data_IF_415292206068
#
_entry.id   IF_415292206068
#
_cell.length_a   1.000
_cell.length_b   1.000
_cell.length_c   1.000
_cell.angle_alpha   90.00
_cell.angle_beta   90.00
_cell.angle_gamma   90.00
#
_symmetry.space_group_name_H-M   'P 1'
#
loop_
_entity.id
_entity.type
_entity.pdbx_description
1 polymer ?
#
# COMPACT_ATOMS: atom_id res chain seq x y z
N UNK A 1 0.55 -18.86 -14.32
CA UNK A 1 0.98 -18.03 -13.66
C UNK A 1 -0.24 -17.68 -12.31
N UNK A 2 -1.01 -18.32 -11.68
CA UNK A 2 -1.99 -17.54 -10.84
C UNK A 2 -1.37 -16.95 -9.71
N UNK A 3 -1.79 -15.66 -9.43
CA UNK A 3 -1.56 -15.77 -7.87
C UNK A 3 -2.82 -16.20 -6.90
N UNK A 4 -2.12 -17.56 -6.14
CA UNK A 4 -2.64 -18.41 -5.17
C UNK A 4 -3.38 -17.42 -4.02
N UNK A 5 -2.87 -16.41 -3.71
CA UNK A 5 -3.04 -15.76 -2.36
C UNK A 5 -2.80 -14.06 -2.62
N UNK A 6 -4.01 -13.42 -1.77
CA UNK A 6 -3.57 -12.32 -1.33
C UNK A 6 -3.48 -11.79 0.10
N UNK A 7 -2.22 -10.89 0.51
CA UNK A 7 -2.73 -10.61 1.94
C UNK A 7 -2.57 -8.95 1.49
N UNK A 8 -3.39 -8.62 2.37
CA UNK A 8 -3.77 -7.23 2.99
C UNK A 8 -3.04 -6.86 4.04
N UNK A 9 -2.35 -5.34 4.29
CA UNK A 9 -1.72 -4.92 5.06
C UNK A 9 -2.69 -3.52 5.98
N UNK A 10 -3.06 -3.60 6.74
CA UNK A 10 -4.19 -2.25 7.59
C UNK A 10 -3.17 -1.38 8.44
N UNK A 11 -3.28 -0.11 7.94
CA UNK A 11 -2.12 0.70 8.93
C UNK A 11 -3.11 2.28 9.25
N UNK A 12 -3.23 1.91 10.57
CA UNK A 12 -4.15 3.41 11.36
C UNK A 12 -2.82 4.01 11.73
N UNK A 13 -3.05 5.60 11.76
CA UNK A 13 -1.54 6.54 11.66
C UNK A 13 -2.05 7.81 12.52
N UNK A 14 -1.66 8.84 13.75
CA UNK A 14 -2.22 9.97 14.23
C UNK A 14 -2.68 11.08 13.47
N UNK A 15 -1.97 11.02 12.08
CA UNK A 15 -1.70 12.10 10.75
C UNK A 15 -1.96 11.27 9.68
N UNK A 16 -2.03 12.05 8.46
CA UNK A 16 -2.14 11.50 7.22
C UNK A 16 -0.78 11.25 6.74
N UNK A 17 0.61 12.22 6.95
CA UNK A 17 1.98 11.80 7.33
C UNK A 17 2.68 10.58 7.65
N UNK A 18 2.28 10.11 9.11
CA UNK A 18 2.34 9.15 9.35
C UNK A 18 2.01 7.54 8.44
N UNK A 19 0.57 7.67 7.81
CA UNK A 19 0.26 6.88 7.39
C UNK A 19 0.68 6.89 5.83
N UNK A 20 1.11 8.10 5.43
CA UNK A 20 2.07 7.91 3.76
C UNK A 20 3.39 7.56 4.45
N UNK A 21 4.15 7.66 4.83
CA UNK A 21 5.24 7.49 5.93
C UNK A 21 5.17 5.66 5.85
N UNK A 22 4.55 5.16 6.47
CA UNK A 22 4.63 4.01 6.72
C UNK A 22 3.80 3.01 5.65
N UNK A 23 3.30 3.38 4.59
CA UNK A 23 2.92 3.32 3.48
C UNK A 23 3.86 2.58 2.17
N UNK A 24 4.87 4.59 2.10
CA UNK A 24 6.84 4.09 1.67
C UNK A 24 7.12 3.13 2.09
N UNK A 25 7.31 3.20 3.37
CA UNK A 25 8.27 2.54 3.99
C UNK A 25 7.76 0.73 3.52
N UNK A 26 6.69 0.82 3.87
CA UNK A 26 6.23 -0.93 3.80
C UNK A 26 6.50 -1.10 2.14
N UNK A 27 5.96 -0.27 1.34
CA UNK A 27 6.30 -0.70 -0.06
C UNK A 27 7.50 -0.91 -0.39
N UNK A 28 8.18 0.48 -0.25
CA UNK A 28 9.85 0.14 -0.68
C UNK A 28 10.46 -1.01 -0.06
N UNK A 29 10.26 -1.73 1.49
CA UNK A 29 10.90 -2.93 2.27
C UNK A 29 10.69 -3.86 0.96
N UNK A 30 8.89 -4.36 0.83
CA UNK A 30 9.25 -5.08 -0.24
C UNK A 30 9.66 -4.69 -1.92
N UNK A 31 9.68 -3.69 -2.24
CA UNK A 31 10.51 -3.45 -3.29
C UNK A 31 12.03 -3.90 -3.53
N UNK A 32 12.46 -3.92 -2.35
CA UNK A 32 13.95 -3.53 -2.10
C UNK A 32 14.56 -5.18 -1.56
N UNK A 33 13.62 -6.22 -1.16
CA UNK A 33 13.70 -7.73 -0.47
C UNK A 33 14.07 -8.21 -2.15
N UNK A 34 14.55 -9.76 -1.92
CA UNK A 34 14.86 -10.71 -2.70
C UNK A 34 13.03 -11.68 -3.04
N UNK A 35 11.95 -10.95 -2.24
CA UNK A 35 10.93 -11.82 -2.47
C UNK A 35 10.35 -11.63 -3.96
N UNK A 36 10.91 -13.08 -4.80
CA UNK A 36 10.37 -13.23 -6.49
C UNK A 36 9.00 -13.91 -6.47
N UNK A 37 8.21 -14.22 -5.14
CA UNK A 37 6.95 -14.19 -5.18
C UNK A 37 5.43 -13.48 -5.23
N UNK A 38 6.57 -12.08 -4.83
CA UNK A 38 5.40 -10.79 -5.25
C UNK A 38 5.44 -10.47 -6.14
N UNK A 39 4.00 -10.25 -7.16
CA UNK A 39 3.63 -10.22 -8.20
C UNK A 39 3.42 -8.82 -8.31
N UNK A 40 2.77 -8.35 -8.04
CA UNK A 40 2.00 -6.75 -7.57
C UNK A 40 1.55 -6.37 -6.34
N UNK A 41 1.93 -4.89 -6.19
CA UNK A 41 1.11 -4.06 -4.79
C UNK A 41 -0.17 -3.48 -5.48
N UNK A 42 -1.07 -3.50 -4.32
CA UNK A 42 -2.64 -2.40 -4.91
C UNK A 42 -3.05 -1.84 -3.45
N UNK A 43 -4.21 -1.00 -3.64
CA UNK A 43 -4.61 -0.79 -2.84
C UNK A 43 -6.27 -0.67 -2.77
N UNK A 44 -6.75 -1.26 -1.86
CA UNK A 44 -8.18 -1.23 -1.75
C UNK A 44 -8.89 0.13 -1.50
N UNK A 45 -10.36 0.17 -2.27
CA UNK A 45 -10.59 1.69 -1.75
C UNK A 45 -12.35 1.44 -1.98
N UNK A 46 -13.25 2.59 -1.90
CA UNK A 46 -14.51 2.11 -1.55
C UNK A 46 -15.01 3.12 -2.50
N UNK A 47 -14.26 3.09 -3.88
CA UNK A 47 -14.92 3.96 -4.89
C UNK A 47 -14.58 5.81 -4.72
N UNK A 48 -13.92 5.73 -3.57
CA UNK A 48 -13.69 7.54 -3.18
C UNK A 48 -14.89 8.37 -3.00
N UNK A 49 -16.25 7.38 -2.58
CA UNK A 49 -16.94 8.49 -1.74
C UNK A 49 -17.82 8.12 -0.27
N UNK A 50 -16.97 6.89 0.44
CA UNK A 50 -16.31 6.57 1.71
C UNK A 50 -15.83 7.24 2.63
N UNK A 51 -14.53 7.65 2.13
CA UNK A 51 -13.66 7.62 3.49
C UNK A 51 -13.13 9.39 3.01
N UNK A 52 -12.72 10.39 3.94
CA UNK A 52 -12.32 11.40 3.55
C UNK A 52 -11.01 11.63 2.71
N UNK A 53 -9.97 10.45 2.68
CA UNK A 53 -8.58 10.46 2.60
C UNK A 53 -8.71 9.12 1.44
N UNK A 54 -7.78 10.22 0.41
CA UNK A 54 -7.47 9.13 -0.81
C UNK A 54 -6.00 9.36 -0.78
N UNK A 55 -5.59 7.94 -0.38
CA UNK A 55 -3.82 7.69 -0.50
C UNK A 55 -3.52 6.94 -2.09
N UNK A 56 -3.25 7.83 -2.84
CA UNK A 56 -2.37 7.27 -3.97
C UNK A 56 -1.41 6.99 -4.29
N UNK A 57 -0.88 5.57 -4.31
CA UNK A 57 0.33 4.65 -4.47
C UNK A 57 1.33 5.56 -5.01
N UNK A 58 0.76 6.26 -6.55
CA UNK A 58 1.49 6.98 -7.38
C UNK A 58 2.09 7.70 -6.65
N UNK A 59 1.69 8.90 -5.77
CA UNK A 59 2.13 10.44 -5.01
C UNK A 59 2.79 9.32 -3.95
N UNK A 60 2.18 8.85 -3.18
CA UNK A 60 3.41 8.22 -2.30
C UNK A 60 4.53 7.86 -2.83
N UNK A 61 4.62 6.99 -3.43
CA UNK A 61 5.79 6.45 -4.43
C UNK A 61 6.57 7.81 -5.06
N UNK A 62 6.29 8.68 -5.26
CA UNK A 62 6.96 10.13 -5.81
C UNK A 62 8.01 10.44 -5.23
#
# INVERSE_FOLDING_TARGET
>A
NTSNYVLEIVIDGLTEADIMLAMRTGISSIINSDYKNIKSISAGNYGGKLGPYLFWLKKIMS
#
